data_IF_027956551829
#
_entry.id   IF_027956551829
#
_cell.length_a   1.000
_cell.length_b   1.000
_cell.length_c   1.000
_cell.angle_alpha   90.00
_cell.angle_beta   90.00
_cell.angle_gamma   90.00
#
_symmetry.space_group_name_H-M   'P 1'
#
loop_
_entity.id
_entity.type
_entity.pdbx_description
1 polymer ?
#
# COMPACT_ATOMS: atom_id res chain seq x y z
N UNK A 1 -45.73 -36.51 26.15
CA UNK A 1 -46.20 -36.13 24.61
C UNK A 1 -45.79 -34.49 24.68
N UNK A 2 -44.33 -34.31 25.02
CA UNK A 2 -44.26 -33.35 25.05
C UNK A 2 -44.17 -32.01 23.69
N UNK A 3 -44.80 -30.96 23.83
CA UNK A 3 -44.44 -30.52 22.55
C UNK A 3 -42.98 -29.72 22.81
N UNK A 4 -41.93 -29.28 22.21
CA UNK A 4 -41.25 -28.13 22.24
C UNK A 4 -41.49 -27.06 21.19
N UNK A 5 -41.97 -25.83 21.57
CA UNK A 5 -42.64 -24.57 20.78
C UNK A 5 -40.71 -23.94 20.92
N UNK A 6 -40.26 -24.11 19.52
CA UNK A 6 -39.12 -23.34 19.25
C UNK A 6 -39.50 -21.78 18.56
N UNK A 7 -38.94 -20.93 19.31
CA UNK A 7 -38.65 -19.51 19.38
C UNK A 7 -37.83 -18.83 18.77
N UNK A 8 -37.81 -19.04 17.21
CA UNK A 8 -36.54 -18.47 16.03
C UNK A 8 -36.40 -17.11 16.15
N UNK A 9 -35.79 -16.65 16.40
CA UNK A 9 -34.60 -15.14 16.74
C UNK A 9 -34.61 -14.49 15.66
N UNK A 10 -35.59 -13.80 14.65
CA UNK A 10 -35.48 -12.91 13.38
C UNK A 10 -33.93 -11.93 13.50
N UNK A 11 -33.09 -12.51 12.58
CA UNK A 11 -32.28 -11.91 12.38
C UNK A 11 -32.46 -9.78 11.40
N UNK A 12 -31.78 -9.28 12.00
CA UNK A 12 -31.58 -7.98 11.66
C UNK A 12 -31.83 -8.02 10.15
N UNK A 13 -32.43 -7.09 9.44
CA UNK A 13 -33.15 -7.12 8.37
C UNK A 13 -32.43 -5.93 7.60
N UNK A 14 -31.67 -6.05 6.36
CA UNK A 14 -30.90 -5.16 6.01
C UNK A 14 -31.49 -4.61 5.10
N UNK A 15 -32.41 -4.43 4.88
CA UNK A 15 -33.26 -3.49 3.69
C UNK A 15 -33.40 -1.89 4.54
N UNK A 16 -33.41 -1.61 5.86
CA UNK A 16 -33.47 -0.13 6.14
C UNK A 16 -32.20 0.63 6.67
N UNK A 17 -31.15 -0.28 5.87
CA UNK A 17 -29.38 -0.34 6.01
C UNK A 17 -29.99 0.51 4.36
N UNK A 18 -30.12 -0.44 3.49
CA UNK A 18 -29.76 0.26 1.68
C UNK A 18 -31.10 1.34 1.53
N UNK A 19 -31.96 1.51 2.91
CA UNK A 19 -32.85 2.65 2.11
C UNK A 19 -32.26 4.12 2.67
N UNK A 20 -31.33 3.78 4.15
CA UNK A 20 -31.00 4.77 4.58
C UNK A 20 -29.83 5.21 4.04
N UNK A 21 -29.34 4.39 3.38
CA UNK A 21 -28.11 5.02 2.13
C UNK A 21 -28.59 5.67 1.28
N UNK A 22 -29.83 5.20 0.28
CA UNK A 22 -29.98 5.48 -0.52
C UNK A 22 -30.64 6.90 -0.80
N UNK A 23 -31.22 7.09 0.40
CA UNK A 23 -31.78 8.57 0.59
C UNK A 23 -30.83 9.75 1.13
N UNK A 24 -29.70 9.06 2.08
CA UNK A 24 -28.74 10.28 1.74
C UNK A 24 -28.11 10.37 0.69
N UNK A 25 -27.29 9.44 -0.20
CA UNK A 25 -27.14 9.26 -1.37
C UNK A 25 -27.83 10.61 -2.41
N UNK A 26 -29.42 10.46 -1.81
CA UNK A 26 -29.69 11.21 -2.97
C UNK A 26 -30.07 12.97 -2.30
N UNK A 27 -29.80 12.90 -0.74
CA UNK A 27 -30.23 14.18 -0.11
C UNK A 27 -28.80 14.87 -0.60
N UNK A 28 -27.80 14.46 -0.47
CA UNK A 28 -26.27 14.72 -1.27
C UNK A 28 -26.51 14.90 -2.46
N UNK A 29 -26.79 14.49 -3.55
CA UNK A 29 -26.61 15.13 -5.06
C UNK A 29 -27.83 15.88 -4.83
N UNK A 30 -29.08 16.29 -4.46
CA UNK A 30 -30.02 17.49 -4.31
C UNK A 30 -29.20 18.65 -3.84
N UNK A 31 -28.60 18.26 -2.80
CA UNK A 31 -27.46 20.13 -1.94
C UNK A 31 -26.60 20.09 -2.99
N UNK A 32 -25.79 19.31 -3.85
CA UNK A 32 -24.84 19.58 -4.39
C UNK A 32 -25.43 20.42 -5.62
N UNK A 33 -26.36 19.42 -6.17
CA UNK A 33 -27.16 20.27 -7.86
C UNK A 33 -27.51 21.76 -7.23
N UNK A 34 -28.28 21.64 -6.06
CA UNK A 34 -28.66 23.21 -5.51
C UNK A 34 -27.64 24.00 -5.40
N UNK A 35 -26.39 23.57 -4.71
CA UNK A 35 -25.07 24.51 -4.91
C UNK A 35 -24.42 25.16 -6.24
N UNK A 36 -24.42 24.29 -6.71
CA UNK A 36 -24.01 23.90 -8.15
C UNK A 36 -24.86 25.66 -9.17
N UNK A 37 -26.39 25.09 -8.96
CA UNK A 37 -27.40 26.11 -9.56
C UNK A 37 -26.81 27.21 -8.86
N UNK A 38 -26.93 27.36 -7.78
CA UNK A 38 -26.46 29.09 -7.52
C UNK A 38 -25.12 29.45 -7.33
N UNK A 39 -24.56 28.95 -8.33
CA UNK A 39 -23.20 29.47 -8.93
C UNK A 39 -21.74 29.44 -7.56
N UNK A 40 -21.91 28.58 -6.49
CA UNK A 40 -21.15 28.22 -5.71
C UNK A 40 -19.90 27.50 -6.44
N UNK A 41 -19.60 26.79 -7.38
CA UNK A 41 -18.95 26.09 -8.09
C UNK A 41 -18.67 26.56 -9.27
N UNK A 42 -19.22 27.60 -9.57
CA UNK A 42 -18.87 28.71 -11.07
C UNK A 42 -17.21 28.95 -11.15
N UNK A 43 -16.82 28.54 -11.70
CA UNK A 43 -15.37 29.25 -12.07
C UNK A 43 -15.14 30.34 -12.31
N UNK A 44 -14.29 30.80 -11.11
CA UNK A 44 -13.92 32.56 -11.47
C UNK A 44 -13.54 32.81 -12.53
N UNK A 45 -14.23 33.35 -13.59
CA UNK A 45 -13.90 33.74 -14.61
C UNK A 45 -12.63 34.67 -14.38
N UNK A 46 -11.01 34.83 -14.28
CA UNK A 46 -10.56 36.08 -13.96
C UNK A 46 -10.94 36.75 -15.11
N UNK A 47 -11.12 37.77 -15.21
CA UNK A 47 -11.38 38.60 -16.27
C UNK A 47 -9.54 39.06 -16.87
N UNK A 48 -9.81 38.87 -17.96
CA UNK A 48 -8.98 39.02 -18.61
C UNK A 48 -9.55 40.17 -19.35
N UNK A 49 -8.92 41.67 -18.30
CA UNK A 49 -8.84 43.07 -19.24
C UNK A 49 -8.32 42.85 -20.73
N UNK A 50 -9.45 43.21 -21.91
CA UNK A 50 -9.23 43.49 -22.93
C UNK A 50 -7.85 44.48 -22.78
N UNK A 51 -6.82 44.58 -23.54
CA UNK A 51 -5.65 45.27 -23.20
C UNK A 51 -6.65 46.31 -24.22
N UNK A 52 -6.62 47.46 -23.81
CA UNK A 52 -6.97 48.64 -24.79
C UNK A 52 -5.83 48.90 -25.65
N UNK A 53 -6.46 48.16 -26.82
CA UNK A 53 -5.96 48.83 -27.90
C UNK A 53 -5.63 50.68 -27.75
N UNK A 54 -4.77 51.11 -27.21
CA UNK A 54 -4.70 52.47 -27.38
C UNK A 54 -4.16 53.31 -28.48
N UNK A 55 -5.11 53.37 -29.06
CA UNK A 55 -5.22 54.30 -30.89
C UNK A 55 -4.05 55.52 -30.53
N UNK A 56 -3.35 55.30 -30.40
CA UNK A 56 -2.06 56.66 -30.83
C UNK A 56 -2.61 57.33 -31.77
N UNK A 57 -3.35 58.65 -32.14
CA UNK A 57 -3.89 59.17 -32.62
C UNK A 57 -2.15 60.33 -33.34
N UNK A 58 -2.60 59.53 -35.00
CA UNK A 58 -1.09 60.56 -35.28
C UNK A 58 -1.44 61.56 -35.09
N UNK A 59 0.13 62.35 -34.42
CA UNK A 59 0.23 63.59 -34.47
C UNK A 59 1.17 63.74 -35.44
N UNK A 60 1.12 64.45 -37.00
CA UNK A 60 1.54 64.88 -38.08
C UNK A 60 2.89 65.58 -37.29
N UNK A 61 4.37 65.63 -36.96
CA UNK A 61 5.05 66.45 -37.12
C UNK A 61 5.34 67.33 -38.24
N UNK A 62 5.35 68.73 -37.80
CA UNK A 62 5.94 69.77 -39.02
C UNK A 62 7.57 69.45 -38.91
N UNK A 63 8.27 69.50 -40.52
CA UNK A 63 9.42 69.35 -40.14
C UNK A 63 10.42 70.38 -40.03
N UNK A 64 11.88 69.72 -39.81
CA UNK A 64 12.81 70.68 -39.40
C UNK A 64 13.09 70.98 -38.03
N UNK A 65 14.64 70.79 -37.02
CA UNK A 65 16.09 70.68 -37.99
C UNK A 65 16.83 69.47 -37.43
N UNK A 66 17.30 68.86 -38.28
CA UNK A 66 18.33 67.84 -38.23
C UNK A 66 19.05 67.64 -37.12
N UNK A 67 19.26 66.63 -36.42
CA UNK A 67 20.46 66.30 -35.30
C UNK A 67 21.33 66.09 -36.06
N UNK A 68 22.62 65.62 -35.54
CA UNK A 68 23.69 65.57 -35.95
C UNK A 68 24.22 63.70 -35.78
N UNK A 69 24.37 63.25 -37.21
CA UNK A 69 24.58 62.02 -37.02
C UNK A 69 24.94 60.91 -36.11
N UNK A 70 26.21 61.45 -35.23
CA UNK A 70 26.75 61.11 -33.79
C UNK A 70 25.45 61.18 -33.04
N UNK A 71 24.14 61.77 -32.48
CA UNK A 71 23.89 61.54 -31.50
C UNK A 71 22.65 60.90 -31.74
N UNK A 72 22.66 60.59 -32.58
CA UNK A 72 21.50 59.37 -32.83
C UNK A 72 21.85 57.97 -33.16
N UNK A 73 22.66 58.04 -33.74
CA UNK A 73 23.76 56.70 -33.39
C UNK A 73 24.34 55.96 -32.07
N UNK A 74 24.20 56.94 -31.25
CA UNK A 74 24.54 56.72 -29.49
C UNK A 74 22.93 56.23 -29.10
N UNK A 75 22.51 57.11 -29.08
CA UNK A 75 21.01 56.96 -28.30
C UNK A 75 20.13 55.71 -29.05
N UNK A 76 20.31 55.07 -30.01
CA UNK A 76 19.99 53.80 -31.31
C UNK A 76 20.94 52.56 -30.51
N UNK A 77 21.97 52.78 -30.06
CA UNK A 77 22.65 51.91 -29.37
C UNK A 77 22.76 52.06 -28.32
N UNK A 78 22.60 52.60 -27.01
CA UNK A 78 21.47 52.27 -25.77
C UNK A 78 20.45 51.91 -25.96
N UNK A 79 19.61 52.43 -26.50
CA UNK A 79 18.38 51.61 -27.06
C UNK A 79 18.25 50.37 -26.99
N UNK A 80 19.79 50.04 -28.00
CA UNK A 80 19.97 48.02 -28.39
C UNK A 80 20.37 47.54 -27.27
N UNK A 81 20.95 47.95 -26.15
CA UNK A 81 21.71 47.45 -25.01
C UNK A 81 20.57 47.46 -24.69
N UNK A 82 19.48 48.41 -23.81
CA UNK A 82 18.31 48.05 -22.83
C UNK A 82 17.67 47.10 -23.42
N UNK A 83 17.72 46.92 -24.84
CA UNK A 83 16.59 45.62 -25.48
C UNK A 83 17.14 44.38 -25.47
N UNK A 84 18.61 44.21 -25.13
CA UNK A 84 19.29 42.81 -25.29
C UNK A 84 20.05 42.94 -23.76
N UNK A 85 19.54 43.75 -22.41
CA UNK A 85 19.71 43.49 -21.20
C UNK A 85 18.09 42.69 -20.57
N UNK A 86 17.00 43.63 -21.56
CA UNK A 86 15.94 43.16 -21.57
C UNK A 86 15.68 41.51 -21.69
N UNK A 87 16.35 41.05 -23.05
CA UNK A 87 15.88 39.84 -23.54
C UNK A 87 16.99 38.28 -22.48
N UNK A 88 17.92 39.07 -21.94
CA UNK A 88 19.04 38.11 -21.01
C UNK A 88 18.58 38.09 -20.02
N UNK A 89 17.50 39.27 -19.49
CA UNK A 89 16.83 39.03 -18.18
C UNK A 89 15.55 38.27 -18.27
N UNK A 90 14.77 38.23 -19.22
CA UNK A 90 13.58 37.00 -20.01
C UNK A 90 14.15 35.37 -19.83
N UNK A 91 15.41 35.49 -20.17
CA UNK A 91 16.15 34.14 -20.81
C UNK A 91 16.76 33.36 -19.51
N UNK A 92 17.23 34.29 -18.52
CA UNK A 92 17.68 33.62 -17.04
C UNK A 92 16.44 33.58 -16.26
N UNK A 93 15.58 34.18 -16.59
CA UNK A 93 13.79 34.04 -15.75
C UNK A 93 13.45 32.66 -16.49
N UNK A 94 13.65 32.28 -17.28
CA UNK A 94 13.00 30.51 -18.67
C UNK A 94 13.72 29.74 -17.67
N UNK A 95 14.90 29.98 -17.62
CA UNK A 95 15.86 29.03 -17.49
C UNK A 95 15.46 28.69 -15.78
N UNK A 96 15.66 29.69 -14.80
CA UNK A 96 15.35 29.22 -13.12
C UNK A 96 13.85 28.55 -13.35
N UNK A 97 12.67 29.22 -14.30
CA UNK A 97 11.52 28.21 -13.71
C UNK A 97 11.45 26.83 -14.46
N UNK A 98 12.26 26.86 -16.09
CA UNK A 98 12.59 25.32 -16.23
C UNK A 98 13.16 24.69 -15.21
N UNK A 99 14.36 25.02 -14.67
CA UNK A 99 14.93 24.55 -13.19
C UNK A 99 13.83 24.15 -12.20
N UNK A 100 12.96 25.05 -11.58
CA UNK A 100 12.28 24.79 -10.97
C UNK A 100 10.85 24.01 -11.46
N UNK A 101 10.19 23.87 -13.00
CA UNK A 101 9.15 22.69 -13.10
C UNK A 101 10.13 21.29 -12.93
N UNK A 102 11.29 21.48 -13.76
CA UNK A 102 11.91 20.07 -13.62
C UNK A 102 12.15 18.79 -12.29
N UNK A 103 12.52 20.29 -10.94
CA UNK A 103 12.54 19.51 -9.33
C UNK A 103 10.96 19.39 -9.03
N UNK A 104 10.02 19.88 -9.69
CA UNK A 104 8.65 19.97 -9.56
C UNK A 104 8.36 18.37 -10.22
N UNK A 105 8.56 18.09 -11.07
CA UNK A 105 8.26 17.11 -12.49
C UNK A 105 8.85 16.02 -11.29
N UNK A 106 10.04 15.88 -10.79
CA UNK A 106 10.91 15.05 -10.50
C UNK A 106 9.90 14.69 -9.13
N UNK A 107 9.56 15.60 -8.13
CA UNK A 107 8.86 15.55 -7.25
C UNK A 107 7.59 14.82 -7.21
N UNK A 108 6.80 15.14 -8.66
CA UNK A 108 5.70 14.64 -8.69
C UNK A 108 5.60 13.35 -8.64
N UNK A 109 6.67 12.68 -10.05
CA UNK A 109 7.08 11.87 -10.09
C UNK A 109 7.68 10.50 -9.16
N UNK A 110 8.01 11.11 -8.10
CA UNK A 110 8.04 10.32 -6.58
C UNK A 110 7.11 10.03 -5.99
N UNK A 111 6.11 10.81 -5.65
CA UNK A 111 5.15 11.08 -4.82
C UNK A 111 3.92 9.71 -6.53
N UNK A 112 4.47 10.09 -7.04
CA UNK A 112 3.02 9.25 -7.96
C UNK A 112 4.13 7.42 -8.01
N UNK A 113 4.88 7.14 -8.11
CA UNK A 113 5.77 6.34 -7.88
C UNK A 113 5.49 5.35 -6.32
N UNK A 114 5.19 6.62 -5.53
CA UNK A 114 5.30 6.10 -3.82
C UNK A 114 3.89 5.50 -3.63
N UNK A 115 2.34 6.21 -4.38
CA UNK A 115 1.01 5.93 -4.21
C UNK A 115 1.14 4.64 -5.27
N UNK A 116 1.70 4.64 -6.40
CA UNK A 116 1.32 2.77 -7.22
C UNK A 116 2.02 1.84 -6.58
N UNK A 117 3.07 1.92 -5.56
CA UNK A 117 3.72 1.37 -4.62
C UNK A 117 3.07 0.57 -3.69
N UNK A 118 2.44 1.74 -3.10
CA UNK A 118 1.23 1.29 -1.92
C UNK A 118 0.36 0.66 -2.51
N UNK A 119 -0.63 1.14 -3.73
CA UNK A 119 -1.50 0.61 -4.25
C UNK A 119 -1.65 -0.82 -4.45
N UNK A 120 0.11 -1.32 -5.39
CA UNK A 120 0.08 -2.26 -5.49
C UNK A 120 0.22 -3.55 -4.52
N UNK A 121 1.16 -3.33 -2.99
CA UNK A 121 1.49 -3.67 -2.01
C UNK A 121 -0.07 -4.29 -1.40
N UNK A 122 -0.88 -3.34 -1.37
CA UNK A 122 -1.85 -3.52 -0.79
C UNK A 122 -3.37 -4.30 -1.49
N UNK A 123 -3.19 -4.35 -2.98
CA UNK A 123 -3.60 -5.46 -3.71
C UNK A 123 -3.15 -6.98 -3.79
N UNK A 124 -1.94 -6.66 -3.48
CA UNK A 124 -1.12 -7.86 -3.04
C UNK A 124 -1.31 -8.50 -1.88
N UNK A 125 -1.41 -7.92 -0.97
CA UNK A 125 -2.08 -8.20 0.61
C UNK A 125 -3.79 -8.79 0.50
N UNK A 126 -4.20 -8.31 -0.15
CA UNK A 126 -5.52 -8.43 -0.24
C UNK A 126 -6.06 -9.66 -1.32
N UNK A 127 -5.25 -9.64 -2.18
CA UNK A 127 -5.06 -11.62 -2.90
C UNK A 127 -4.92 -12.35 -2.26
N UNK A 128 -3.78 -12.16 -1.38
CA UNK A 128 -2.86 -13.36 -0.51
C UNK A 128 -4.10 -13.70 0.71
N UNK A 129 -4.54 -12.44 1.65
CA UNK A 129 -5.72 -12.28 2.61
C UNK A 129 -6.82 -13.48 1.55
N UNK A 130 -7.21 -13.36 0.55
CA UNK A 130 -8.49 -13.85 -0.21
C UNK A 130 -8.18 -15.51 -0.57
N UNK A 131 -6.77 -15.68 -0.65
CA UNK A 131 -5.53 -16.82 -1.04
C UNK A 131 -6.12 -16.94 -2.26
N UNK A 132 -6.47 -15.73 -3.35
CA UNK A 132 -6.53 -15.54 -4.49
C UNK A 132 -4.61 -15.65 -5.22
N UNK A 133 -4.57 -16.41 -6.21
CA UNK A 133 -3.30 -16.18 -7.18
C UNK A 133 -3.05 -14.57 -7.63
N UNK A 134 -2.13 -14.40 -7.61
CA UNK A 134 -1.48 -12.82 -8.03
C UNK A 134 -1.65 -12.09 -9.68
N UNK A 135 -1.73 -13.48 -10.01
CA UNK A 135 -1.92 -13.38 -11.66
C UNK A 135 -0.95 -11.75 -12.22
N UNK A 136 -1.44 -10.93 -12.68
CA UNK A 136 -0.56 -9.46 -13.31
C UNK A 136 0.41 -8.89 -12.04
N UNK A 137 -0.59 -9.19 -10.57
CA UNK A 137 0.62 -8.36 -9.49
C UNK A 137 1.67 -8.76 -9.41
N UNK A 138 1.80 -10.19 -9.79
CA UNK A 138 3.63 -10.70 -9.77
C UNK A 138 4.24 -9.89 -10.37
N UNK A 139 4.03 -9.54 -11.68
CA UNK A 139 4.85 -8.74 -12.77
C UNK A 139 5.19 -7.34 -12.33
N UNK A 140 3.86 -7.00 -11.85
CA UNK A 140 4.44 -5.59 -11.30
C UNK A 140 5.24 -5.75 -9.80
N UNK A 141 5.28 -6.61 -9.23
CA UNK A 141 6.03 -6.24 -7.99
C UNK A 141 7.09 -6.87 -8.30
N UNK A 142 7.56 -8.27 -9.39
CA UNK A 142 9.00 -8.40 -10.20
C UNK A 142 9.39 -6.50 -10.47
N UNK A 143 8.18 -5.98 -11.30
CA UNK A 143 9.12 -4.84 -12.08
C UNK A 143 9.43 -3.53 -10.70
N UNK A 144 8.66 -3.41 -10.30
CA UNK A 144 9.11 -2.65 -9.28
C UNK A 144 9.96 -2.54 -8.23
N UNK A 145 9.77 -3.63 -7.43
CA UNK A 145 9.92 -3.80 -6.26
C UNK A 145 11.13 -4.94 -6.16
N UNK A 146 11.42 -5.46 -7.43
CA UNK A 146 12.76 -6.34 -7.73
C UNK A 146 13.80 -5.80 -7.44
N UNK A 147 14.82 -4.29 -7.34
CA UNK A 147 15.87 -4.20 -7.16
C UNK A 147 15.98 -3.88 -5.51
N UNK A 148 14.69 -2.82 -4.99
CA UNK A 148 14.65 -2.84 -3.64
C UNK A 148 14.17 -4.27 -3.25
N UNK A 149 13.59 -5.15 -2.72
CA UNK A 149 13.17 -5.98 -2.40
C UNK A 149 13.12 -7.37 -3.08
N UNK A 150 14.40 -8.02 -3.57
CA UNK A 150 13.92 -9.03 -4.68
C UNK A 150 13.91 -10.58 -3.40
N UNK A 151 14.24 -10.39 -2.59
CA UNK A 151 13.98 -11.82 -1.66
C UNK A 151 12.37 -12.04 -1.47
N UNK A 152 11.96 -10.92 -0.64
CA UNK A 152 10.82 -10.76 0.15
C UNK A 152 9.91 -10.59 -1.44
N UNK A 153 9.80 -10.13 -2.73
CA UNK A 153 9.13 -10.29 -3.60
C UNK A 153 9.16 -11.63 -4.22
N UNK A 154 10.38 -12.23 -4.34
CA UNK A 154 9.97 -13.84 -4.41
C UNK A 154 9.30 -14.76 -3.51
N UNK A 155 9.30 -14.34 -2.29
CA UNK A 155 8.94 -15.18 -1.25
C UNK A 155 7.29 -15.04 -1.34
N UNK A 156 6.69 -13.55 -1.64
CA UNK A 156 5.05 -13.26 -1.86
C UNK A 156 4.58 -14.07 -3.35
N UNK A 157 5.68 -14.14 -4.25
CA UNK A 157 5.09 -14.58 -5.05
C UNK A 157 5.38 -16.24 -5.13
N UNK A 158 6.04 -16.45 -5.04
CA UNK A 158 5.90 -18.25 -4.69
C UNK A 158 4.79 -18.65 -3.55
N UNK A 159 4.53 -17.94 -2.22
CA UNK A 159 3.23 -18.13 -1.57
C UNK A 159 2.12 -18.23 -2.25
N UNK A 160 2.00 -17.28 -3.20
CA UNK A 160 0.92 -16.94 -4.17
C UNK A 160 0.06 -18.23 -4.95
N UNK A 161 1.40 -19.07 -5.46
CA UNK A 161 1.42 -20.60 -5.80
C UNK A 161 0.19 -21.56 -5.76
N UNK A 162 0.58 -21.16 -4.06
CA UNK A 162 0.28 -22.33 -3.13
C UNK A 162 -0.63 -21.35 -1.72
N UNK A 163 -1.60 -20.52 -1.89
CA UNK A 163 -1.90 -19.71 -1.03
C UNK A 163 -3.27 -20.34 0.36
N UNK A 164 -2.24 -20.15 1.40
CA UNK A 164 -3.10 -20.84 2.89
C UNK A 164 -3.67 -19.92 3.19
N UNK A 165 -4.85 -19.84 3.83
CA UNK A 165 -5.70 -18.25 4.88
C UNK A 165 -5.73 -18.68 6.08
N UNK A 166 -5.97 -17.80 6.60
CA UNK A 166 -5.83 -18.11 8.34
C UNK A 166 -7.24 -18.56 8.74
N UNK A 167 -8.12 -18.67 8.33
CA UNK A 167 -9.22 -19.33 8.49
C UNK A 167 -9.37 -20.77 7.75
N UNK A 168 -8.29 -20.75 6.93
CA UNK A 168 -7.91 -22.23 6.60
C UNK A 168 -6.95 -22.93 7.82
N UNK A 169 -6.30 -21.97 8.09
CA UNK A 169 -5.14 -22.60 9.46
C UNK A 169 -5.79 -22.97 10.46
N UNK A 170 -6.78 -21.97 11.05
CA UNK A 170 -7.84 -22.14 11.44
C UNK A 170 -8.87 -23.48 12.51
N UNK A 171 -8.93 -23.53 10.95
CA UNK A 171 -10.14 -24.82 10.65
C UNK A 171 -9.25 -26.13 10.72
N UNK A 172 -7.81 -25.94 10.19
CA UNK A 172 -6.86 -27.26 10.06
C UNK A 172 -6.75 -27.75 11.45
N UNK A 173 -6.33 -26.32 12.39
CA UNK A 173 -5.92 -26.99 13.68
C UNK A 173 -6.86 -27.13 14.36
N UNK A 174 -8.33 -27.20 14.39
CA UNK A 174 -9.33 -27.32 14.61
C UNK A 174 -9.48 -28.72 14.65
N UNK A 175 -9.11 -29.26 13.41
CA UNK A 175 -9.11 -30.90 13.23
C UNK A 175 -8.42 -31.47 13.11
N UNK A 176 -7.24 -30.81 13.89
CA UNK A 176 -5.73 -31.75 14.23
C UNK A 176 -5.84 -32.12 16.05
N UNK A 177 -7.42 -30.45 17.08
CA UNK A 177 -7.34 -31.21 18.34
C UNK A 177 -6.93 -32.28 18.61
N UNK A 178 -7.72 -33.56 18.30
CA UNK A 178 -7.67 -34.38 19.01
C UNK A 178 -6.78 -35.39 19.00
N UNK A 179 -5.57 -35.10 17.66
CA UNK A 179 -4.39 -36.13 17.58
C UNK A 179 -3.24 -35.36 18.45
N UNK A 180 -3.62 -33.76 18.63
CA UNK A 180 -2.36 -32.49 18.76
C UNK A 180 -2.55 -33.09 20.80
N UNK A 181 -3.53 -33.70 21.46
CA UNK A 181 -3.99 -33.61 22.97
C UNK A 181 -3.38 -35.00 23.31
N UNK A 182 -3.54 -36.18 21.88
CA UNK A 182 -3.26 -37.53 22.24
C UNK A 182 -1.90 -37.99 21.87
N UNK A 183 -0.74 -38.55 22.50
CA UNK A 183 0.04 -39.22 21.48
C UNK A 183 -0.57 -40.54 21.28
N UNK A 184 -0.75 -40.56 20.09
CA UNK A 184 -0.96 -41.86 19.74
C UNK A 184 -0.01 -42.67 19.73
N UNK A 185 -0.14 -43.18 20.75
CA UNK A 185 1.05 -44.45 21.33
C UNK A 185 -0.02 -45.20 20.37
N UNK A 186 0.90 -45.94 19.81
CA UNK A 186 0.53 -46.92 18.91
C UNK A 186 1.06 -48.40 19.19
N UNK A 187 0.23 -49.29 20.10
CA UNK A 187 0.87 -50.09 21.33
C UNK A 187 1.49 -51.12 20.35
N UNK A 188 2.58 -51.57 20.40
CA UNK A 188 3.09 -52.77 19.75
C UNK A 188 3.41 -53.50 21.12
N UNK A 189 3.25 -52.87 22.20
CA UNK A 189 3.21 -54.02 24.06
C UNK A 189 2.29 -54.19 24.24
N UNK A 190 1.10 -53.71 23.92
CA UNK A 190 -0.69 -54.17 24.17
C UNK A 190 -0.86 -55.76 23.52
N UNK A 191 -0.24 -56.05 22.74
CA UNK A 191 -0.82 -57.47 21.89
C UNK A 191 -0.50 -58.39 23.06
N UNK A 192 0.30 -57.97 23.83
CA UNK A 192 1.17 -59.43 24.61
C UNK A 192 1.09 -59.19 25.88
N UNK A 193 0.37 -58.18 26.55
CA UNK A 193 0.26 -58.05 27.71
C UNK A 193 -1.69 -58.28 27.96
N UNK A 194 -2.53 -58.10 27.34
CA UNK A 194 -3.65 -58.72 27.38
C UNK A 194 -3.69 -60.03 27.83
N UNK A 195 -3.12 -60.81 27.85
CA UNK A 195 -3.28 -62.26 28.32
C UNK A 195 -3.07 -62.58 29.55
N UNK A 196 -2.16 -61.32 30.55
CA UNK A 196 -2.04 -61.84 31.78
C UNK A 196 -2.53 -60.39 32.76
N UNK A 197 -3.39 -59.52 32.57
CA UNK A 197 -3.45 -58.61 33.25
C UNK A 197 -5.32 -58.68 33.35
N UNK A 198 -5.70 -59.34 33.69
CA UNK A 198 -7.32 -59.78 33.71
C UNK A 198 -7.80 -60.25 35.28
N UNK A 199 -6.40 -59.69 36.07
CA UNK A 199 -6.27 -59.95 37.54
C UNK A 199 -6.05 -58.68 38.41
N UNK A 200 -5.89 -57.40 37.87
CA UNK A 200 -5.53 -56.09 38.86
C UNK A 200 -6.40 -55.12 37.62
N UNK A 201 -7.50 -54.56 38.31
CA UNK A 201 -7.72 -53.31 38.33
C UNK A 201 -7.29 -51.83 38.51
N UNK A 202 -6.59 -51.93 37.07
CA UNK A 202 -5.90 -50.74 36.57
C UNK A 202 -7.08 -49.39 36.22
N UNK A 203 -6.89 -48.69 37.06
CA UNK A 203 -7.49 -47.14 37.12
C UNK A 203 -7.28 -46.51 35.77
N UNK A 204 -7.99 -46.38 34.20
CA UNK A 204 -7.38 -46.31 33.00
C UNK A 204 -7.11 -44.71 33.23
N UNK A 205 -5.44 -44.58 33.38
CA UNK A 205 -5.55 -42.51 33.35
C UNK A 205 -5.81 -42.24 31.61
N UNK A 206 -6.57 -42.69 31.21
CA UNK A 206 -6.39 -42.21 29.47
C UNK A 206 -7.39 -40.78 29.29
N UNK A 207 -6.99 -40.41 30.05
CA UNK A 207 -8.08 -38.62 30.19
C UNK A 207 -6.79 -37.85 29.96
N UNK A 208 -6.43 -37.15 28.60
CA UNK A 208 -5.63 -36.07 28.12
C UNK A 208 -5.51 -35.10 29.11
N UNK A 209 -4.27 -35.02 29.43
CA UNK A 209 -3.91 -34.19 30.26
C UNK A 209 -4.09 -32.79 30.23
N UNK A 210 -5.03 -31.83 31.36
CA UNK A 210 -5.38 -30.80 31.29
C UNK A 210 -4.83 -29.57 30.84
N UNK A 211 -3.07 -29.65 30.96
CA UNK A 211 -2.33 -28.71 30.10
C UNK A 211 -2.46 -28.68 28.61
N UNK A 212 -2.23 -29.84 28.09
CA UNK A 212 -2.55 -30.46 26.61
C UNK A 212 -3.52 -29.14 26.27
N UNK A 213 -5.23 -29.28 26.78
CA UNK A 213 -6.22 -28.73 26.03
C UNK A 213 -5.84 -27.23 26.42
N UNK A 214 -5.05 -26.89 27.48
CA UNK A 214 -4.96 -25.23 27.98
C UNK A 214 -4.09 -24.90 26.89
N UNK A 215 -2.99 -25.85 26.17
CA UNK A 215 -1.67 -25.49 25.45
C UNK A 215 -2.63 -24.93 23.92
N UNK A 216 -3.33 -25.98 23.64
CA UNK A 216 -4.44 -25.89 22.53
C UNK A 216 -4.76 -24.54 22.66
N UNK A 217 -5.53 -24.16 22.90
CA UNK A 217 -6.18 -23.11 23.01
C UNK A 217 -5.94 -21.98 23.37
N UNK A 218 -4.26 -21.63 24.02
CA UNK A 218 -3.72 -20.29 23.64
C UNK A 218 -2.71 -20.72 22.04
N UNK A 219 -2.64 -21.47 21.75
CA UNK A 219 -2.40 -22.01 20.34
C UNK A 219 -3.15 -21.16 19.44
N UNK A 220 -4.79 -21.65 19.54
CA UNK A 220 -5.62 -20.99 18.80
C UNK A 220 -6.04 -19.33 18.93
N UNK A 221 -5.93 -19.08 19.87
CA UNK A 221 -6.04 -17.44 20.53
C UNK A 221 -5.10 -16.86 20.01
N UNK A 222 -3.69 -17.23 20.37
CA UNK A 222 -2.57 -16.49 19.29
C UNK A 222 -3.15 -16.71 17.84
N UNK A 223 -3.26 -17.68 16.84
CA UNK A 223 -3.51 -17.52 16.03
C UNK A 223 -4.68 -17.01 15.32
N UNK A 224 -5.91 -16.69 16.13
CA UNK A 224 -6.92 -15.91 16.34
C UNK A 224 -6.74 -13.81 15.69
N UNK A 225 -5.61 -14.13 16.91
CA UNK A 225 -5.14 -12.50 16.84
C UNK A 225 -3.68 -12.26 15.73
N UNK A 226 -3.66 -13.14 15.21
CA UNK A 226 -2.62 -13.06 14.13
C UNK A 226 -1.05 -13.27 14.32
N UNK A 227 -0.98 -14.01 15.54
CA UNK A 227 0.31 -13.96 16.07
C UNK A 227 1.11 -15.54 15.80
N UNK A 228 1.19 -15.88 14.21
CA UNK A 228 1.22 -17.03 14.23
C UNK A 228 2.60 -17.90 14.18
N UNK A 229 3.64 -17.14 14.27
CA UNK A 229 4.62 -17.66 15.17
C UNK A 229 4.86 -18.21 16.08
N UNK A 230 3.75 -17.25 17.39
CA UNK A 230 3.64 -17.39 18.79
C UNK A 230 2.89 -18.78 18.73
N UNK A 231 1.53 -18.68 17.52
CA UNK A 231 0.99 -19.75 18.27
C UNK A 231 1.54 -21.73 17.50
N UNK A 232 2.40 -21.44 16.66
CA UNK A 232 3.28 -22.52 15.90
C UNK A 232 4.16 -23.15 17.56
N UNK A 233 4.85 -21.90 18.20
CA UNK A 233 5.53 -22.34 19.12
C UNK A 233 4.74 -23.11 20.56
N UNK A 234 3.38 -22.94 20.43
CA UNK A 234 2.48 -23.61 21.45
C UNK A 234 1.74 -25.08 20.99
N UNK A 235 1.99 -25.43 19.24
CA UNK A 235 2.28 -26.65 18.63
C UNK A 235 2.76 -27.19 18.96
N UNK A 236 4.27 -26.82 18.82
CA UNK A 236 5.11 -28.05 18.91
C UNK A 236 5.62 -28.73 19.99
N UNK A 237 5.38 -27.75 21.28
CA UNK A 237 5.17 -27.87 22.55
C UNK A 237 4.07 -29.19 22.88
N UNK A 238 2.95 -29.01 21.72
CA UNK A 238 1.73 -30.21 22.33
C UNK A 238 2.12 -32.02 22.20
N UNK A 239 1.98 -32.42 23.05
CA UNK A 239 2.51 -33.89 23.02
C UNK A 239 2.07 -34.54 21.71
N UNK A 240 1.06 -34.24 20.95
CA UNK A 240 0.90 -34.83 19.63
C UNK A 240 1.69 -34.48 18.27
N UNK A 241 2.57 -33.39 18.71
CA UNK A 241 3.22 -32.12 17.70
C UNK A 241 3.55 -32.39 16.14
N UNK A 242 3.97 -34.04 16.49
CA UNK A 242 4.27 -35.00 15.17
C UNK A 242 3.42 -35.26 14.11
N UNK A 243 1.94 -35.08 14.48
CA UNK A 243 1.15 -35.17 13.81
C UNK A 243 0.54 -33.50 12.70
N UNK A 244 1.12 -32.51 13.33
CA UNK A 244 0.77 -31.32 12.78
C UNK A 244 1.97 -30.70 12.00
N UNK A 245 2.74 -31.50 11.61
CA UNK A 245 4.09 -31.25 10.77
C UNK A 245 3.63 -30.07 9.70
N UNK A 246 3.01 -31.06 8.81
CA UNK A 246 2.10 -30.20 7.64
C UNK A 246 1.83 -29.19 7.72
N UNK A 247 0.95 -29.16 8.84
CA UNK A 247 0.42 -27.29 9.63
C UNK A 247 1.36 -26.47 9.71
N UNK A 248 2.38 -26.96 10.72
CA UNK A 248 3.27 -26.11 10.92
C UNK A 248 4.04 -25.20 9.57
N UNK A 249 4.10 -26.33 8.72
CA UNK A 249 5.08 -25.79 7.82
C UNK A 249 4.02 -25.18 7.08
N UNK A 250 3.19 -24.68 6.65
CA UNK A 250 1.74 -23.98 6.23
C UNK A 250 2.07 -22.71 6.91
N UNK A 251 2.05 -22.73 8.23
CA UNK A 251 1.83 -21.91 9.18
C UNK A 251 2.77 -21.08 9.00
N UNK A 252 4.32 -21.57 8.98
CA UNK A 252 5.42 -20.98 8.59
C UNK A 252 5.83 -20.23 7.60
N UNK A 253 5.07 -20.69 6.31
CA UNK A 253 5.19 -20.27 4.91
C UNK A 253 4.12 -19.48 5.11
N UNK A 254 2.96 -18.97 6.05
CA UNK A 254 2.32 -17.85 6.02
C UNK A 254 2.79 -16.68 6.24
N UNK A 255 3.59 -16.94 7.87
CA UNK A 255 4.44 -15.85 8.36
C UNK A 255 5.26 -15.01 7.57
N UNK A 256 6.37 -16.16 6.83
CA UNK A 256 7.19 -16.04 6.05
C UNK A 256 6.58 -14.85 4.96
N UNK A 257 5.32 -15.11 4.63
CA UNK A 257 5.19 -13.75 3.01
C UNK A 257 4.26 -12.60 4.16
N UNK A 258 3.75 -12.32 5.44
CA UNK A 258 3.36 -11.88 5.67
C UNK A 258 4.49 -10.81 6.24
N UNK A 259 5.24 -11.28 6.75
CA UNK A 259 6.45 -10.62 6.46
C UNK A 259 7.06 -10.39 5.38
N UNK A 260 7.53 -11.04 4.56
CA UNK A 260 7.70 -10.23 3.43
C UNK A 260 7.04 -9.38 2.27
N UNK A 261 5.99 -9.29 3.01
CA UNK A 261 4.77 -7.92 2.80
C UNK A 261 4.65 -6.89 2.90
N UNK A 262 5.29 -7.09 4.53
CA UNK A 262 5.44 -5.93 5.74
C UNK A 262 6.81 -5.40 4.70
N UNK A 263 7.81 -6.00 4.68
CA UNK A 263 9.53 -5.45 3.71
C UNK A 263 8.65 -4.78 2.23
N UNK A 264 8.08 -5.50 1.67
CA UNK A 264 7.50 -4.41 0.59
C UNK A 264 7.09 -3.25 0.79
N UNK A 265 5.43 -3.05 1.70
CA UNK A 265 5.26 -2.11 1.88
C UNK A 265 6.41 -0.95 3.28
N UNK A 266 6.87 -1.30 3.80
CA UNK A 266 8.05 -0.42 4.21
C UNK A 266 8.86 0.37 3.10
N UNK A 267 9.33 -0.69 2.21
CA UNK A 267 10.00 -0.13 0.92
C UNK A 267 9.09 0.73 0.25
N UNK A 268 8.01 0.54 -0.08
CA UNK A 268 6.83 1.33 -0.70
C UNK A 268 6.98 3.15 -0.10
N UNK A 269 6.84 2.85 1.68
CA UNK A 269 7.25 3.60 2.10
C UNK A 269 8.62 4.58 2.26
N UNK A 270 9.69 3.87 2.12
CA UNK A 270 10.60 4.66 2.53
C UNK A 270 11.71 5.05 1.90
N UNK A 271 11.86 4.22 0.30
CA UNK A 271 12.89 4.27 -0.58
C UNK A 271 12.54 4.02 -1.88
N UNK A 272 11.36 5.47 -2.46
CA UNK A 272 11.40 5.63 -3.54
C UNK A 272 12.41 5.70 -4.78
N UNK A 273 13.81 5.62 -4.58
CA UNK A 273 14.75 6.16 -5.52
C UNK A 273 15.30 4.73 -5.69
N UNK A 274 14.99 3.61 -5.34
CA UNK A 274 15.14 2.08 -5.64
C UNK A 274 13.80 1.47 -6.50
N UNK A 275 12.65 2.28 -6.45
CA UNK A 275 11.30 1.94 -7.03
C UNK A 275 11.46 2.35 -8.30
N UNK A 276 10.73 1.33 -8.97
CA UNK A 276 10.77 1.65 -10.81
C UNK A 276 9.20 2.56 -10.91
N UNK A 277 9.33 3.07 -11.66
CA UNK A 277 7.61 3.75 -12.05
C UNK A 277 7.09 2.66 -12.83
N UNK A 278 5.74 2.76 -13.72
CA UNK A 278 4.94 2.18 -14.02
C UNK A 278 5.76 1.43 -15.56
N UNK A 279 6.78 2.24 -15.75
CA UNK A 279 6.92 2.49 -17.26
C UNK A 279 8.36 1.25 -17.32
N UNK A 280 8.78 1.00 -15.85
CA UNK A 280 9.93 0.19 -15.78
C UNK A 280 11.25 1.23 -15.44
N UNK A 281 10.91 2.33 -15.48
CA UNK A 281 12.54 3.43 -15.22
C UNK A 281 12.63 3.62 -13.88
N UNK A 282 13.74 3.63 -13.41
CA UNK A 282 14.40 4.36 -11.72
C UNK A 282 13.61 5.68 -11.76
N UNK A 283 13.28 5.93 -10.60
CA UNK A 283 13.27 6.83 -9.54
C UNK A 283 13.86 7.52 -9.30
N UNK A 284 14.80 8.86 -10.44
CA UNK A 284 15.39 9.83 -10.03
C UNK A 284 14.69 10.87 -9.06
N UNK A 285 15.10 10.24 -8.05
CA UNK A 285 14.70 11.94 -7.48
C UNK A 285 15.92 12.65 -6.66
N UNK A 286 16.34 13.68 -7.08
CA UNK A 286 17.38 14.62 -6.48
C UNK A 286 17.11 15.17 -5.28
N UNK A 287 18.13 14.74 -3.91
CA UNK A 287 17.71 15.14 -2.79
C UNK A 287 18.01 16.31 -2.83
N UNK A 288 16.84 17.34 -1.98
CA UNK A 288 17.37 18.80 -1.67
C UNK A 288 18.33 19.58 -1.05
N UNK A 289 19.14 18.28 -0.73
CA UNK A 289 20.48 18.49 -0.13
C UNK A 289 21.92 18.87 -1.07
N UNK A 290 21.55 17.96 -2.39
CA UNK A 290 22.57 18.72 -3.22
C UNK A 290 22.54 20.26 -3.75
N UNK A 291 21.95 21.09 -3.92
CA UNK A 291 21.78 22.44 -4.49
C UNK A 291 21.92 23.08 -3.43
N UNK A 292 22.81 22.92 -2.01
CA UNK A 292 22.95 23.77 -0.81
C UNK A 292 24.69 23.42 -0.56
N UNK A 293 25.42 23.33 -1.72
CA UNK A 293 27.10 24.05 -1.37
C UNK A 293 27.23 25.04 -2.35
N UNK A 294 27.60 25.88 -1.28
CA UNK A 294 28.17 27.42 -1.76
C UNK A 294 29.71 26.77 -2.32
N UNK A 295 30.38 26.89 -2.63
CA UNK A 295 31.44 26.52 -3.68
C UNK A 295 32.28 27.75 -2.36
N UNK A 296 33.58 27.23 -1.95
CA UNK A 296 34.60 27.76 -0.74
C UNK A 296 35.52 29.12 -2.16
N UNK A 297 34.42 29.95 -1.52
CA UNK A 297 35.56 30.82 -2.31
C UNK A 297 37.34 31.01 -1.58
N UNK A 298 38.47 30.38 -2.44
CA UNK A 298 39.16 30.38 -1.74
C UNK A 298 40.15 32.16 -2.32
N UNK A 299 40.89 32.75 -1.15
CA UNK A 299 41.16 33.95 -1.01
C UNK A 299 42.48 34.21 -1.92
#
# INVERSE_FOLDING_TARGET
MDDYTSTGRAGPSIKPLLFAVLAAFLLGAAVTGYLAWKGVFAPRAVPIEPADTATTAAVVPAPSPTPSVSETASAAVERVEEVQGGIDQRLAAAEQRIARLDLQAQAAAGNAARAEGLLIAFATRRALDRGEPLGYLADQLRLRFGDAQPNSVRTVIAFSENPVTLDVLLARLDGLEPNLRNVSTQPLFTRLQNEISSLFVIRRESAPSPQAGKRFERARMFLESGRISRAIAEVEKLPGSASATNWIADARRYDRAREALDLIETAAVQEPRRLRNGAGQAVEQLSPATAASPEPTVP
#
